data_IF_806127311076
#
_entry.id   IF_806127311076
#
_cell.length_a   1.000
_cell.length_b   1.000
_cell.length_c   1.000
_cell.angle_alpha   90.00
_cell.angle_beta   90.00
_cell.angle_gamma   90.00
#
_symmetry.space_group_name_H-M   'P 1'
#
loop_
_entity.id
_entity.type
_entity.pdbx_description
1 polymer ?
#
# COMPACT_ATOMS: atom_id res chain seq x y z
N UNK A 1 14.83 -0.94 -3.05
CA UNK A 1 13.77 -0.37 -3.29
C UNK A 1 13.06 -0.53 -4.80
N UNK A 2 11.68 -0.82 -3.94
CA UNK A 2 10.53 -1.88 -4.81
C UNK A 2 9.75 -0.70 -5.59
N UNK A 3 9.24 -1.12 -6.56
CA UNK A 3 8.60 -0.23 -7.75
C UNK A 3 6.97 -0.07 -7.22
N UNK A 4 6.35 0.92 -6.65
CA UNK A 4 4.85 0.79 -6.36
C UNK A 4 4.21 1.22 -7.39
N UNK A 5 2.94 1.02 -7.08
CA UNK A 5 1.75 2.09 -8.07
C UNK A 5 0.85 2.71 -7.37
N UNK A 6 0.05 3.46 -7.01
CA UNK A 6 -1.13 4.22 -6.60
C UNK A 6 -2.35 3.78 -7.29
N UNK A 7 -3.33 3.09 -6.78
CA UNK A 7 -4.38 2.70 -6.78
C UNK A 7 -5.69 3.86 -7.40
N UNK A 8 -5.29 4.98 -6.56
CA UNK A 8 -5.99 6.16 -6.99
C UNK A 8 -5.80 6.64 -7.97
N UNK A 9 -4.66 7.44 -8.18
CA UNK A 9 -4.01 8.16 -9.17
C UNK A 9 -3.42 7.46 -10.27
N UNK A 10 -2.76 6.27 -10.30
CA UNK A 10 -2.00 5.35 -10.93
C UNK A 10 -0.68 5.67 -11.33
N UNK A 11 -0.25 6.69 -10.29
CA UNK A 11 1.23 6.83 -10.27
C UNK A 11 2.35 5.99 -9.62
N UNK A 12 3.28 5.81 -10.80
CA UNK A 12 4.26 4.93 -10.10
C UNK A 12 5.79 5.32 -9.62
N UNK A 13 5.88 4.81 -8.80
CA UNK A 13 7.02 5.69 -7.89
C UNK A 13 8.25 4.36 -7.28
N UNK A 14 9.54 5.01 -6.86
CA UNK A 14 9.89 3.46 -6.14
C UNK A 14 9.89 3.96 -4.49
N UNK A 15 9.89 3.25 -3.32
CA UNK A 15 9.54 3.29 -2.21
C UNK A 15 10.62 2.19 -1.61
N UNK A 16 10.46 2.78 0.12
CA UNK A 16 11.16 1.41 0.74
C UNK A 16 10.65 0.34 0.88
N UNK A 17 10.79 -0.94 0.73
CA UNK A 17 10.12 -2.48 0.66
C UNK A 17 10.06 -2.79 2.22
N UNK A 18 8.92 -2.78 2.93
CA UNK A 18 9.46 -3.39 4.02
C UNK A 18 7.64 -4.10 4.64
N UNK A 19 8.55 -5.34 5.38
CA UNK A 19 7.20 -5.83 5.42
C UNK A 19 5.87 -6.06 6.66
N UNK A 20 4.63 -5.85 5.59
CA UNK A 20 3.28 -5.44 6.37
C UNK A 20 2.96 -6.43 7.78
N UNK A 21 3.21 -5.85 8.59
CA UNK A 21 3.07 -6.84 10.14
C UNK A 21 3.32 -8.13 9.95
N UNK A 22 4.79 -8.46 9.67
CA UNK A 22 5.20 -9.71 9.91
C UNK A 22 4.87 -10.77 8.35
N UNK A 23 4.14 -10.33 7.61
CA UNK A 23 3.54 -11.25 6.36
C UNK A 23 4.45 -10.92 5.38
N UNK A 24 4.02 -11.52 4.17
CA UNK A 24 4.98 -12.08 2.92
C UNK A 24 4.49 -10.84 2.59
N UNK A 25 3.88 -9.78 2.68
CA UNK A 25 2.84 -8.64 1.81
C UNK A 25 3.95 -7.47 2.18
N UNK A 26 4.34 -6.77 1.52
CA UNK A 26 4.73 -5.20 1.43
C UNK A 26 3.94 -4.41 2.10
N UNK A 27 4.25 -3.44 2.76
CA UNK A 27 3.31 -2.49 3.71
C UNK A 27 3.12 -1.70 2.99
N UNK A 28 2.27 -0.61 2.57
CA UNK A 28 1.59 0.06 1.71
C UNK A 28 2.30 1.55 2.02
N UNK A 29 2.98 2.48 0.83
CA UNK A 29 3.78 3.78 1.51
C UNK A 29 3.10 4.88 0.43
N UNK A 30 2.71 5.80 1.44
CA UNK A 30 2.47 6.92 0.92
C UNK A 30 2.39 7.85 -0.38
N UNK A 31 1.59 7.78 -0.89
CA UNK A 31 1.91 8.12 -2.73
C UNK A 31 2.36 9.14 -2.23
N UNK A 32 3.43 9.88 -3.27
CA UNK A 32 4.16 11.29 -3.11
C UNK A 32 3.21 12.40 -3.77
N UNK A 33 2.31 11.82 -5.14
CA UNK A 33 1.68 12.68 -5.70
C UNK A 33 0.07 12.92 -5.03
N UNK A 34 -0.75 11.65 -4.65
CA UNK A 34 -2.05 12.18 -4.32
C UNK A 34 -2.10 12.00 -2.74
N UNK A 35 -1.02 11.78 -1.81
CA UNK A 35 -1.10 11.64 -0.56
C UNK A 35 -1.68 10.42 0.16
N UNK A 36 -2.26 9.41 -0.81
CA UNK A 36 -2.97 7.95 -0.66
C UNK A 36 -2.32 7.09 -0.34
N UNK A 37 -2.69 6.17 1.10
CA UNK A 37 -2.14 4.97 1.04
C UNK A 37 -2.49 3.96 0.70
N UNK A 38 -3.42 3.82 -0.27
CA UNK A 38 -3.84 3.08 -1.15
C UNK A 38 -2.59 2.31 -2.38
N UNK A 39 -1.44 1.99 -1.82
CA UNK A 39 -0.73 1.87 -3.16
C UNK A 39 0.01 0.15 -2.48
N UNK A 40 0.29 -0.30 -3.61
CA UNK A 40 0.93 -1.77 -3.76
C UNK A 40 1.96 -1.56 -4.83
N UNK A 41 2.75 -3.40 -4.55
CA UNK A 41 4.46 -3.05 -5.28
C UNK A 41 3.18 -3.35 -6.95
N UNK A 42 4.38 -2.18 -7.58
CA UNK A 42 4.31 -2.65 -9.36
C UNK A 42 5.46 -3.70 -9.73
N UNK A 43 6.20 -4.53 -8.90
CA UNK A 43 7.65 -5.28 -9.53
C UNK A 43 7.19 -6.48 -7.90
N UNK A 44 6.96 -8.14 -8.67
CA UNK A 44 7.35 -8.62 -7.54
C UNK A 44 6.67 -10.44 -7.60
N UNK A 45 7.32 -11.38 -7.07
CA UNK A 45 6.72 -12.56 -6.99
C UNK A 45 5.67 -12.94 -7.01
N UNK A 46 4.41 -11.74 -6.35
CA UNK A 46 3.04 -12.09 -5.92
C UNK A 46 1.96 -11.35 -6.72
N UNK A 47 2.35 -10.96 -8.36
CA UNK A 47 1.53 -9.96 -9.22
C UNK A 47 0.61 -9.73 -9.36
N UNK A 48 -0.27 -10.71 -9.58
CA UNK A 48 -1.25 -11.23 -10.52
C UNK A 48 -2.53 -11.53 -9.84
N UNK A 49 -2.46 -11.98 -8.14
CA UNK A 49 -3.40 -12.55 -7.26
C UNK A 49 -4.05 -11.69 -6.14
N UNK A 50 -3.12 -10.59 -6.04
CA UNK A 50 -3.20 -9.43 -4.53
C UNK A 50 -3.66 -8.87 -5.24
N UNK A 51 -4.39 -7.95 -5.69
CA UNK A 51 -5.17 -6.97 -5.13
C UNK A 51 -6.14 -7.01 -4.34
N UNK A 52 -6.97 -7.71 -4.09
CA UNK A 52 -8.31 -8.34 -3.27
C UNK A 52 -7.51 -8.31 -2.03
N UNK A 53 -6.13 -8.72 -1.95
CA UNK A 53 -5.64 -8.91 -0.54
C UNK A 53 -4.98 -7.01 0.28
N UNK A 54 -4.59 -6.35 -1.25
CA UNK A 54 -4.34 -5.25 -0.89
C UNK A 54 -5.54 -4.14 -0.84
N UNK A 55 -6.56 -4.55 -1.12
CA UNK A 55 -7.95 -3.93 -0.85
C UNK A 55 -8.36 -4.13 0.58
N UNK A 56 -8.23 -5.26 1.66
CA UNK A 56 -8.41 -5.55 2.48
C UNK A 56 -7.05 -4.56 3.58
N UNK A 57 -5.86 -5.01 3.20
CA UNK A 57 -4.69 -3.95 3.82
C UNK A 57 -5.19 -2.54 3.77
N UNK A 58 -5.32 -2.12 2.78
CA UNK A 58 -6.04 -0.54 2.99
C UNK A 58 -6.86 -0.09 4.06
N UNK A 59 -7.83 -1.24 3.74
CA UNK A 59 -8.81 -0.84 4.81
C UNK A 59 -8.95 -0.21 5.71
N UNK A 60 -7.98 -1.60 6.53
CA UNK A 60 -7.32 -1.64 7.67
C UNK A 60 -6.25 -0.47 8.48
N UNK A 61 -5.88 -0.15 7.08
CA UNK A 61 -5.11 1.60 7.32
C UNK A 61 -5.87 2.47 7.54
N UNK A 62 -6.93 2.51 6.37
CA UNK A 62 -8.16 3.57 6.40
C UNK A 62 -8.71 4.03 7.92
N UNK A 63 -9.51 2.52 8.39
CA UNK A 63 -9.74 2.15 9.47
C UNK A 63 -9.18 2.73 11.40
N UNK A 64 -7.78 2.35 10.72
CA UNK A 64 -6.57 2.72 11.92
C UNK A 64 -6.36 4.45 11.69
N UNK A 65 -6.54 4.67 10.82
CA UNK A 65 -5.80 6.18 10.33
C UNK A 65 -7.25 6.82 10.87
N UNK A 66 -8.58 6.82 10.71
CA UNK A 66 -9.05 7.64 10.97
C UNK A 66 -10.19 7.03 12.43
N UNK A 67 -9.55 6.42 13.03
CA UNK A 67 -9.49 6.40 14.75
C UNK A 67 -8.40 6.83 15.58
N UNK A 68 -7.64 7.25 14.88
CA UNK A 68 -6.33 8.07 15.33
C UNK A 68 -6.76 9.09 15.41
N UNK A 69 -7.42 10.06 14.36
CA UNK A 69 -7.77 11.60 13.91
C UNK A 69 -8.83 11.81 15.37
N UNK A 70 -9.50 10.68 15.75
CA UNK A 70 -10.49 10.96 16.21
C UNK A 70 -10.04 10.65 17.96
N UNK A 71 -8.74 10.24 18.36
CA UNK A 71 -8.30 10.47 19.87
C UNK A 71 -7.22 12.04 20.15
#
# INVERSE_FOLDING_TARGET
MTKFVCDDCGHKFKGMDCEYCATAFTAPVKCPECGSWHTRPSSGLFFSSNKYIYKEIWKTLDEKMNNTEKQ
#
